data_IF_509561785604
#
_entry.id   IF_509561785604
#
_cell.length_a   1.000
_cell.length_b   1.000
_cell.length_c   1.000
_cell.angle_alpha   90.00
_cell.angle_beta   90.00
_cell.angle_gamma   90.00
#
_symmetry.space_group_name_H-M   'P 1'
#
loop_
_entity.id
_entity.type
_entity.pdbx_description
1 polymer ?
#
# COMPACT_ATOMS: atom_id res chain seq x y z
N UNK A 1 22.13 18.20 -9.24
CA UNK A 1 21.69 16.96 -9.72
C UNK A 1 20.61 17.70 -11.16
N UNK A 2 20.77 17.79 -12.30
CA UNK A 2 20.00 18.15 -13.25
C UNK A 2 19.01 18.10 -13.11
N UNK A 3 17.39 19.10 -12.94
CA UNK A 3 16.13 18.88 -12.55
C UNK A 3 15.82 18.35 -14.19
N UNK A 4 15.18 17.15 -14.49
CA UNK A 4 14.30 16.85 -15.96
C UNK A 4 13.12 17.61 -15.74
N UNK A 5 13.22 18.81 -16.86
CA UNK A 5 12.18 19.41 -16.97
C UNK A 5 10.72 18.84 -17.18
N UNK A 6 10.74 17.60 -17.79
CA UNK A 6 9.25 16.98 -17.33
C UNK A 6 8.98 16.21 -16.30
N UNK A 7 9.73 16.52 -15.57
CA UNK A 7 8.92 15.43 -13.95
C UNK A 7 9.33 16.77 -12.77
N UNK A 8 9.23 18.29 -12.89
CA UNK A 8 8.94 18.74 -11.98
C UNK A 8 7.96 18.74 -10.76
N UNK A 9 6.83 17.97 -11.27
CA UNK A 9 5.82 18.18 -10.21
C UNK A 9 5.17 16.72 -10.29
N UNK A 10 4.46 16.30 -9.17
CA UNK A 10 3.64 14.98 -9.69
C UNK A 10 2.99 14.64 -10.51
N UNK A 11 1.94 15.69 -11.07
CA UNK A 11 0.93 15.44 -12.10
C UNK A 11 1.98 15.55 -13.67
N UNK A 12 2.98 16.48 -13.65
CA UNK A 12 3.50 15.95 -14.75
C UNK A 12 4.28 14.23 -14.93
N UNK A 13 5.37 14.12 -14.04
CA UNK A 13 5.83 13.01 -13.73
C UNK A 13 4.62 11.83 -14.54
N UNK A 14 3.41 11.83 -13.47
CA UNK A 14 2.72 11.04 -13.43
C UNK A 14 1.80 10.92 -14.51
N UNK A 15 1.43 11.84 -15.45
CA UNK A 15 1.41 12.28 -17.08
C UNK A 15 1.78 11.57 -17.72
N UNK A 16 3.28 11.81 -17.96
CA UNK A 16 4.74 11.04 -18.75
C UNK A 16 4.38 9.56 -18.62
N UNK A 17 4.28 8.93 -17.16
CA UNK A 17 4.41 7.74 -16.76
C UNK A 17 3.15 7.12 -17.22
N UNK A 18 2.00 7.46 -17.02
CA UNK A 18 0.76 6.90 -17.39
C UNK A 18 0.87 6.63 -18.99
N UNK A 19 0.80 7.79 -19.84
CA UNK A 19 1.52 8.13 -21.31
C UNK A 19 2.64 6.64 -21.74
N UNK A 20 3.05 6.49 -20.95
CA UNK A 20 4.55 5.09 -21.67
C UNK A 20 3.58 4.10 -21.21
N UNK A 21 2.65 3.70 -20.10
CA UNK A 21 2.09 2.98 -19.68
C UNK A 21 0.75 2.21 -20.86
N UNK A 22 0.24 3.36 -21.50
CA UNK A 22 -0.65 3.72 -22.32
C UNK A 22 -0.36 3.39 -23.94
N UNK A 23 1.24 3.51 -24.55
CA UNK A 23 2.31 3.13 -25.66
C UNK A 23 2.57 1.56 -25.26
N UNK A 24 2.64 1.17 -24.00
CA UNK A 24 3.34 -0.39 -23.88
C UNK A 24 2.06 -1.15 -24.22
N UNK A 25 1.07 -0.63 -23.57
CA UNK A 25 -0.27 -1.79 -23.83
C UNK A 25 -0.92 -1.91 -25.01
N UNK A 26 -0.63 -0.58 -25.99
CA UNK A 26 -1.39 -0.54 -27.13
C UNK A 26 0.01 -1.36 -27.95
N UNK A 27 1.33 -0.83 -27.56
CA UNK A 27 2.07 -1.79 -28.66
C UNK A 27 2.50 -3.48 -28.28
N UNK A 28 2.29 -3.73 -27.01
CA UNK A 28 1.94 -5.27 -27.02
C UNK A 28 0.68 -5.93 -27.06
N UNK A 29 -0.72 -5.20 -27.49
CA UNK A 29 -1.90 -5.96 -27.87
C UNK A 29 -2.84 -6.22 -26.58
N UNK A 30 -2.69 -5.32 -25.24
CA UNK A 30 -2.80 -5.38 -24.02
C UNK A 30 -4.74 -4.78 -24.39
N UNK A 31 -5.37 -5.12 -24.29
CA UNK A 31 -6.66 -4.58 -24.38
C UNK A 31 -7.36 -3.35 -23.38
N UNK A 32 -6.90 -3.66 -22.09
CA UNK A 32 -7.50 -2.97 -20.59
C UNK A 32 -5.92 -2.86 -19.64
N UNK A 33 -5.88 -1.59 -18.97
CA UNK A 33 -5.11 -1.21 -17.95
C UNK A 33 -5.34 -1.52 -16.96
N UNK A 34 -5.39 -1.97 -15.93
CA UNK A 34 -5.66 -1.70 -14.06
C UNK A 34 -4.75 -1.02 -13.12
N UNK A 35 -5.15 -0.94 -12.60
CA UNK A 35 -4.08 -0.26 -11.59
C UNK A 35 -4.11 -0.52 -10.02
N UNK A 36 -3.53 -0.47 -8.95
CA UNK A 36 -3.53 -1.27 -7.72
C UNK A 36 -4.59 0.25 -7.07
N UNK A 37 -5.85 0.03 -6.31
CA UNK A 37 -6.21 0.76 -5.36
C UNK A 37 -5.54 1.87 -4.12
N UNK A 38 -5.72 2.34 -3.42
CA UNK A 38 -5.23 3.14 -2.41
C UNK A 38 -4.85 2.33 -1.38
N UNK A 39 -5.73 1.16 -1.11
CA UNK A 39 -5.97 0.05 -0.18
C UNK A 39 -4.48 -0.77 -0.38
N UNK A 40 -4.44 -1.57 -1.50
CA UNK A 40 -3.68 -2.51 -1.76
C UNK A 40 -2.54 -1.95 -1.68
N UNK A 41 -2.19 -0.69 -2.40
CA UNK A 41 -1.10 0.08 -2.25
C UNK A 41 -0.21 0.16 -1.21
N UNK A 42 -0.85 0.45 0.52
CA UNK A 42 -0.95 0.69 1.76
C UNK A 42 -0.45 -0.42 2.67
N UNK A 43 -1.47 -1.82 2.34
CA UNK A 43 -1.31 -2.96 2.14
C UNK A 43 -0.42 -3.45 1.87
N UNK A 44 0.54 -3.31 1.00
CA UNK A 44 1.78 -3.71 0.21
C UNK A 44 3.52 -2.99 1.36
N UNK A 45 2.91 -2.17 1.51
CA UNK A 45 3.84 -0.87 2.46
C UNK A 45 3.60 -0.91 3.67
N UNK A 46 2.39 -1.95 4.35
CA UNK A 46 2.32 -1.71 5.66
C UNK A 46 3.62 -2.61 6.43
N UNK A 47 4.29 -1.47 7.46
CA UNK A 47 5.62 -2.22 7.61
C UNK A 47 5.27 -3.50 8.82
N UNK A 48 4.07 -3.54 9.38
CA UNK A 48 3.57 -4.53 10.43
C UNK A 48 3.67 -5.63 9.69
N UNK A 49 3.85 -6.32 8.76
CA UNK A 49 3.85 -7.00 7.56
C UNK A 49 5.46 -7.58 7.42
N UNK A 50 6.27 -7.07 8.11
CA UNK A 50 7.52 -7.24 7.83
C UNK A 50 8.68 -6.85 8.98
N UNK A 51 8.22 -5.94 9.82
CA UNK A 51 9.04 -5.95 10.69
C UNK A 51 8.08 -5.88 12.17
N UNK A 52 8.61 -6.81 13.35
CA UNK A 52 7.90 -7.20 14.41
C UNK A 52 7.92 -5.84 15.65
N UNK A 53 8.75 -5.46 15.58
CA UNK A 53 8.93 -4.03 16.40
C UNK A 53 9.99 -2.75 16.31
N UNK A 54 9.94 -1.92 16.40
CA UNK A 54 10.14 -0.46 16.69
C UNK A 54 10.57 -0.53 17.87
N UNK A 55 11.86 -0.92 18.55
CA UNK A 55 12.28 0.35 19.83
C UNK A 55 13.17 1.23 19.82
N UNK A 56 12.68 2.40 20.41
CA UNK A 56 13.59 3.51 20.38
C UNK A 56 13.99 4.24 21.88
N UNK A 57 14.53 5.20 21.73
CA UNK A 57 14.76 5.86 22.99
C UNK A 57 15.41 7.13 22.86
N UNK A 58 14.93 8.07 23.47
CA UNK A 58 15.43 9.86 23.50
C UNK A 58 16.76 9.26 23.92
N UNK A 59 17.90 10.35 23.34
CA UNK A 59 19.24 10.89 24.15
C UNK A 59 18.97 12.26 25.15
N UNK A 60 19.04 11.81 26.03
CA UNK A 60 18.92 13.06 27.03
C UNK A 60 19.70 14.01 26.78
N UNK A 61 18.83 15.17 26.72
CA UNK A 61 20.14 16.79 26.54
C UNK A 61 20.07 17.20 25.06
N UNK A 62 19.76 16.06 24.07
CA UNK A 62 20.16 15.93 22.66
C UNK A 62 19.02 16.06 21.88
N UNK A 63 18.82 16.20 20.71
CA UNK A 63 17.41 15.75 19.16
C UNK A 63 18.03 14.17 18.60
N UNK A 64 18.80 13.65 19.63
CA UNK A 64 19.07 12.43 18.86
C UNK A 64 18.33 11.51 19.41
N UNK A 65 18.37 9.79 18.78
CA UNK A 65 16.86 9.09 18.96
C UNK A 65 18.49 7.45 18.96
N UNK A 66 18.71 6.83 19.88
CA UNK A 66 18.83 5.50 19.45
C UNK A 66 17.45 4.56 18.96
N UNK A 67 17.88 3.91 18.08
CA UNK A 67 16.66 3.24 17.24
C UNK A 67 16.85 1.48 16.75
N UNK A 68 16.20 1.01 17.29
CA UNK A 68 16.08 -1.24 16.62
C UNK A 68 15.16 -1.56 16.47
N UNK A 69 15.09 -1.98 14.92
CA UNK A 69 14.17 -2.91 14.08
C UNK A 69 14.11 -4.33 14.54
N UNK A 70 13.36 -4.99 14.92
CA UNK A 70 13.39 -6.78 14.77
C UNK A 70 12.21 -6.89 13.26
N UNK A 71 12.65 -7.84 12.72
CA UNK A 71 11.67 -8.45 11.73
C UNK A 71 10.57 -9.42 12.91
N UNK A 72 9.53 -10.42 12.34
CA UNK A 72 8.55 -11.01 13.09
C UNK A 72 9.02 -12.43 13.80
N UNK A 73 10.07 -12.41 13.57
CA UNK A 73 11.16 -13.73 14.58
C UNK A 73 11.51 -13.14 15.40
N UNK A 74 11.70 -11.66 15.86
CA UNK A 74 12.53 -11.16 16.28
C UNK A 74 13.91 -11.08 16.30
N UNK A 75 14.53 -11.25 15.09
CA UNK A 75 15.77 -10.87 14.56
C UNK A 75 16.15 -9.34 14.56
N UNK A 76 17.23 -9.08 14.76
CA UNK A 76 17.37 -7.32 14.81
C UNK A 76 17.82 -7.40 12.92
N UNK A 77 16.77 -6.10 12.44
CA UNK A 77 17.46 -5.75 10.82
C UNK A 77 17.71 -4.44 10.46
N UNK A 78 17.65 -3.69 11.60
CA UNK A 78 18.27 -2.62 11.70
C UNK A 78 17.93 -2.04 13.19
N UNK A 79 19.96 -1.16 13.34
CA UNK A 79 20.41 -0.63 14.86
C UNK A 79 20.92 0.74 14.40
N UNK A 80 20.76 1.48 14.62
CA UNK A 80 21.72 2.75 14.59
C UNK A 80 21.55 3.38 15.99
N UNK A 81 22.74 4.42 16.15
CA UNK A 81 22.65 5.10 17.36
C UNK A 81 23.25 6.36 16.81
N UNK A 82 22.78 7.40 17.67
CA UNK A 82 23.04 9.16 17.40
C UNK A 82 22.08 9.62 16.55
N UNK A 83 21.40 9.02 16.32
CA UNK A 83 20.12 9.63 14.76
C UNK A 83 19.11 10.91 14.94
N UNK A 84 19.02 11.42 13.52
CA UNK A 84 18.63 12.84 13.57
C UNK A 84 16.75 11.45 13.36
N UNK A 85 16.14 12.94 13.87
CA UNK A 85 14.70 12.69 13.34
C UNK A 85 14.52 12.44 11.85
N UNK A 86 15.01 13.21 11.20
CA UNK A 86 15.31 13.30 9.75
C UNK A 86 15.62 12.11 9.22
N UNK A 87 16.92 11.63 9.60
CA UNK A 87 17.24 10.18 9.40
C UNK A 87 16.22 8.80 9.54
N UNK A 88 15.83 8.78 10.71
CA UNK A 88 14.38 7.72 10.93
C UNK A 88 13.35 8.04 9.90
N UNK A 89 12.90 9.27 9.46
CA UNK A 89 12.06 9.43 8.74
C UNK A 89 12.17 8.97 7.35
N UNK A 90 13.74 8.52 6.67
CA UNK A 90 14.27 8.11 5.58
C UNK A 90 14.39 6.60 5.71
N UNK A 91 14.39 5.73 7.44
CA UNK A 91 14.54 4.42 7.53
C UNK A 91 13.08 3.84 7.86
N UNK A 92 12.32 4.22 8.46
CA UNK A 92 11.12 3.73 8.65
C UNK A 92 9.56 4.65 7.98
N UNK A 93 9.75 5.73 7.39
CA UNK A 93 8.95 6.47 6.80
C UNK A 93 8.35 7.68 8.03
N UNK A 94 7.70 8.98 7.80
CA UNK A 94 7.80 9.62 7.98
C UNK A 94 6.65 9.37 8.91
N UNK A 95 5.76 8.66 9.05
CA UNK A 95 4.01 8.18 10.09
C UNK A 95 5.07 7.74 11.01
N UNK A 96 5.91 6.46 11.15
CA UNK A 96 6.49 6.19 11.91
C UNK A 96 7.34 6.92 12.78
N UNK A 97 8.19 8.35 12.15
CA UNK A 97 8.65 8.95 13.13
C UNK A 97 8.24 10.02 13.20
N UNK A 98 7.19 10.29 12.79
CA UNK A 98 6.18 11.18 13.76
C UNK A 98 5.37 10.95 15.55
N UNK A 99 5.54 9.24 14.99
CA UNK A 99 4.74 8.89 16.46
C UNK A 99 6.14 8.42 17.40
N UNK A 100 7.68 8.55 17.10
CA UNK A 100 8.69 8.15 17.81
C UNK A 100 8.66 9.92 17.97
N UNK A 101 8.58 11.19 17.11
CA UNK A 101 8.61 12.25 17.85
C UNK A 101 7.73 12.48 18.79
N UNK A 102 6.62 12.23 18.95
CA UNK A 102 5.57 12.23 19.83
C UNK A 102 5.55 11.03 20.93
N UNK A 103 6.98 10.11 20.99
CA UNK A 103 6.98 9.65 21.90
C UNK A 103 6.20 8.25 22.36
N UNK A 104 5.34 8.16 21.52
CA UNK A 104 4.45 7.28 21.49
C UNK A 104 5.09 5.56 21.54
N UNK A 105 4.49 4.85 22.11
CA UNK A 105 3.93 3.15 21.94
C UNK A 105 4.28 2.93 23.51
N UNK A 106 4.42 1.31 23.43
CA UNK A 106 4.81 0.74 25.43
C UNK A 106 6.11 1.24 26.22
N UNK A 107 5.83 1.93 26.80
CA UNK A 107 7.54 2.24 27.49
C UNK A 107 7.84 0.69 28.03
N UNK A 108 9.19 0.46 27.83
CA UNK A 108 9.72 -1.04 28.40
C UNK A 108 10.77 -0.14 29.50
N UNK A 109 10.45 -0.61 30.12
CA UNK A 109 11.59 -0.51 31.18
C UNK A 109 11.07 -0.42 33.08
N UNK A 110 11.23 -0.78 33.67
CA UNK A 110 10.51 -1.74 35.08
C UNK A 110 11.79 -1.56 35.77
N UNK A 111 12.64 -0.40 35.92
CA UNK A 111 14.23 -0.27 37.39
C UNK A 111 15.10 -0.20 37.00
N UNK A 112 15.13 0.30 35.52
CA UNK A 112 16.80 0.58 34.70
C UNK A 112 16.87 1.95 34.19
N UNK A 113 18.31 2.71 33.94
CA UNK A 113 18.36 3.85 33.30
C UNK A 113 18.11 3.90 32.07
N UNK A 114 17.32 3.46 31.12
CA UNK A 114 16.99 3.35 29.98
C UNK A 114 15.35 3.00 29.92
N UNK A 115 14.32 4.22 28.88
CA UNK A 115 13.49 4.35 28.82
C UNK A 115 13.40 4.20 27.26
N UNK A 116 13.70 2.86 26.79
CA UNK A 116 12.48 1.97 25.47
C UNK A 116 11.89 2.24 25.59
N UNK A 117 10.89 3.25 24.71
CA UNK A 117 9.67 3.48 23.40
C UNK A 117 9.64 1.77 22.64
N UNK A 118 8.70 1.84 22.87
CA UNK A 118 8.49 0.31 21.61
C UNK A 118 7.01 0.34 20.64
N UNK A 119 7.38 0.36 19.63
CA UNK A 119 5.82 0.73 18.78
C UNK A 119 6.21 -1.39 18.03
N UNK A 120 4.85 -1.63 18.01
CA UNK A 120 4.56 -3.12 17.37
C UNK A 120 3.18 -3.21 16.98
N UNK A 121 3.02 -4.07 16.45
CA UNK A 121 1.35 -4.77 15.29
C UNK A 121 0.69 -3.28 15.15
N UNK A 122 -0.30 -2.78 15.32
CA UNK A 122 -0.94 -1.79 15.04
C UNK A 122 -0.18 -0.67 14.97
N UNK A 123 0.90 -0.26 16.19
CA UNK A 123 1.24 1.15 15.89
C UNK A 123 2.52 1.04 14.54
N UNK A 124 2.50 -0.15 13.86
CA UNK A 124 3.44 -0.12 12.76
C UNK A 124 2.33 -0.23 11.52
N UNK A 125 1.26 -0.36 11.51
CA UNK A 125 0.06 -0.25 10.55
C UNK A 125 0.26 1.46 10.54
N UNK A 126 0.90 1.77 9.67
CA UNK A 126 0.93 3.05 8.85
C UNK A 126 0.21 3.30 8.02
N UNK A 127 -1.00 4.59 7.90
CA UNK A 127 -2.66 4.47 7.67
C UNK A 127 -2.18 5.02 6.07
N UNK A 128 -1.35 4.15 5.30
CA UNK A 128 -0.86 5.05 4.13
C UNK A 128 -1.78 5.95 3.52
N UNK A 129 -2.60 7.33 4.32
CA UNK A 129 -3.18 8.09 3.65
C UNK A 129 -2.42 8.88 2.12
N UNK A 130 -1.13 9.20 2.23
CA UNK A 130 -0.74 9.77 0.94
C UNK A 130 -0.62 8.42 0.04
N UNK A 131 -0.76 7.42 0.25
CA UNK A 131 -0.82 6.00 -0.67
C UNK A 131 -2.31 5.73 -1.10
N UNK A 132 -3.11 6.39 -0.44
CA UNK A 132 -4.29 6.01 -0.49
C UNK A 132 -4.99 7.30 -1.32
N UNK A 133 -4.82 9.03 -1.10
CA UNK A 133 -4.67 9.60 -1.77
C UNK A 133 -4.07 9.81 -2.92
N UNK A 134 -2.77 9.05 -3.21
CA UNK A 134 -1.88 9.23 -4.43
C UNK A 134 -2.87 8.22 -5.36
N UNK A 135 -3.09 6.81 -4.80
CA UNK A 135 -3.75 6.21 -5.94
C UNK A 135 -5.47 5.90 -6.33
N UNK A 136 -6.19 6.33 -5.32
CA UNK A 136 -7.74 7.00 -5.55
C UNK A 136 -7.70 8.16 -5.76
N UNK A 137 -7.00 8.85 -5.70
CA UNK A 137 -7.66 10.80 -6.19
C UNK A 137 -6.75 10.99 -7.73
N UNK A 138 -5.30 11.11 -7.06
CA UNK A 138 -4.22 11.29 -8.10
C UNK A 138 -4.15 10.99 -9.42
N UNK A 139 -3.82 9.46 -9.06
CA UNK A 139 -3.54 8.98 -10.86
C UNK A 139 -4.76 9.11 -11.39
N UNK A 140 -6.33 8.21 -11.13
CA UNK A 140 -7.31 8.79 -11.50
C UNK A 140 -7.73 9.95 -12.14
N UNK A 141 -7.59 11.07 -11.88
CA UNK A 141 -7.36 12.70 -12.19
C UNK A 141 -6.66 12.49 -13.03
N UNK A 142 -5.29 12.72 -12.82
CA UNK A 142 -4.47 12.62 -14.03
C UNK A 142 -4.82 12.18 -14.96
N UNK A 143 -5.13 10.55 -14.94
CA UNK A 143 -5.44 9.66 -15.76
C UNK A 143 -6.56 10.10 -16.71
N UNK A 144 -7.95 10.60 -16.14
CA UNK A 144 -8.92 11.55 -16.96
C UNK A 144 -8.47 12.11 -17.94
N UNK A 145 -7.44 13.23 -17.52
CA UNK A 145 -7.10 14.23 -18.30
C UNK A 145 -5.75 13.86 -19.29
N UNK A 146 -5.25 12.38 -19.58
CA UNK A 146 -4.59 11.92 -20.14
C UNK A 146 -5.40 11.30 -21.16
N UNK A 147 -6.56 10.45 -20.65
CA UNK A 147 -7.37 9.91 -21.71
C UNK A 147 -7.66 10.60 -22.48
N UNK A 148 -8.75 11.70 -21.87
CA UNK A 148 -9.14 12.86 -23.05
C UNK A 148 -8.55 12.90 -24.44
N UNK A 149 -6.66 13.22 -23.88
CA UNK A 149 -6.13 13.84 -24.63
C UNK A 149 -5.54 12.53 -26.07
N UNK A 150 -5.70 11.42 -25.64
CA UNK A 150 -5.48 10.13 -26.22
C UNK A 150 -6.35 9.41 -27.19
N UNK A 151 -8.01 9.99 -26.90
CA UNK A 151 -8.81 9.64 -27.46
C UNK A 151 -9.58 8.18 -26.35
N UNK A 152 -8.59 8.11 -25.07
CA UNK A 152 -9.71 7.01 -24.32
C UNK A 152 -11.03 6.90 -23.59
N UNK A 153 -11.22 6.27 -22.83
CA UNK A 153 -12.42 6.48 -22.65
C UNK A 153 -12.74 7.01 -21.07
N UNK A 154 -13.50 5.97 -20.35
CA UNK A 154 -13.70 6.42 -18.47
C UNK A 154 -12.27 5.64 -17.72
N UNK A 155 -12.43 5.89 -16.45
CA UNK A 155 -11.63 5.44 -15.73
C UNK A 155 -12.73 4.40 -15.06
N UNK A 156 -12.53 3.02 -15.44
CA UNK A 156 -14.02 2.17 -15.00
C UNK A 156 -13.36 1.17 -13.97
N UNK A 157 -13.88 0.37 -13.12
CA UNK A 157 -13.40 -0.90 -12.38
C UNK A 157 -13.53 -1.38 -13.39
N UNK A 158 -12.47 -2.38 -13.46
CA UNK A 158 -12.03 -3.63 -14.64
C UNK A 158 -11.87 -4.92 -13.88
N UNK A 159 -11.90 -6.18 -14.44
CA UNK A 159 -11.86 -7.52 -13.65
C UNK A 159 -10.32 -7.49 -14.09
N UNK A 160 -9.54 -8.03 -13.60
CA UNK A 160 -7.88 -8.22 -13.74
C UNK A 160 -8.05 -9.57 -13.68
N UNK A 161 -8.80 -10.87 -13.61
CA UNK A 161 -8.99 -11.90 -13.78
C UNK A 161 -8.46 -12.54 -12.44
N UNK A 162 -8.58 -13.79 -12.33
CA UNK A 162 -8.65 -14.59 -10.67
C UNK A 162 -6.99 -14.84 -10.75
N UNK A 163 -6.23 -14.36 -11.27
CA UNK A 163 -4.92 -14.51 -11.10
C UNK A 163 -4.53 -14.18 -9.43
N UNK A 164 -5.33 -14.09 -8.89
CA UNK A 164 -5.23 -13.99 -7.24
C UNK A 164 -5.06 -15.37 -6.65
N UNK A 165 -3.87 -15.44 -6.63
CA UNK A 165 -3.33 -17.30 -5.64
C UNK A 165 -4.43 -16.85 -4.49
N UNK A 166 -5.72 -18.21 -4.54
CA UNK A 166 -5.80 -18.48 -3.50
C UNK A 166 -5.50 -18.85 -2.06
N UNK A 167 -4.13 -19.22 -2.30
CA UNK A 167 -3.23 -19.29 -1.15
C UNK A 167 -2.60 -17.67 -0.60
N UNK A 168 -3.20 -16.89 -0.84
CA UNK A 168 -2.68 -16.08 -0.18
C UNK A 168 -3.89 -15.89 1.15
N UNK A 169 -3.40 -16.28 1.99
CA UNK A 169 -3.31 -16.33 3.63
C UNK A 169 -4.46 -15.20 4.49
N UNK A 170 -5.36 -13.85 3.91
CA UNK A 170 -5.74 -13.42 3.77
C UNK A 170 -7.26 -13.16 4.12
N UNK A 171 -7.92 -13.74 3.79
CA UNK A 171 -9.38 -14.89 4.09
C UNK A 171 -9.32 -15.84 4.79
N UNK A 172 -9.48 -15.84 5.78
CA UNK A 172 -9.26 -17.05 6.44
C UNK A 172 -11.02 -17.79 7.06
N UNK A 173 -11.48 -19.12 6.75
CA UNK A 173 -12.73 -20.01 6.93
C UNK A 173 -12.13 -20.91 7.87
N UNK A 174 -12.73 -21.05 8.93
CA UNK A 174 -13.23 -21.84 9.68
C UNK A 174 -14.36 -22.03 10.37
N UNK A 175 -14.82 -23.16 10.96
CA UNK A 175 -15.96 -23.82 11.39
C UNK A 175 -15.72 -23.95 12.80
N UNK A 176 -15.99 -23.53 13.69
CA UNK A 176 -16.36 -23.86 15.47
C UNK A 176 -17.40 -25.54 15.37
N UNK A 177 -17.01 -25.69 16.66
CA UNK A 177 -17.86 -27.12 17.38
C UNK A 177 -19.24 -27.08 16.74
N UNK A 178 -20.06 -25.85 16.99
CA UNK A 178 -21.45 -25.80 16.95
C UNK A 178 -21.57 -25.42 15.45
N UNK A 179 -20.70 -25.40 14.37
CA UNK A 179 -21.09 -25.19 12.95
C UNK A 179 -21.20 -24.18 12.19
N UNK A 180 -20.64 -23.03 13.36
CA UNK A 180 -20.63 -21.95 13.11
C UNK A 180 -19.85 -21.46 11.97
N UNK A 181 -19.66 -21.15 10.72
CA UNK A 181 -18.27 -20.68 9.78
C UNK A 181 -18.42 -18.91 9.95
N UNK A 182 -16.99 -19.07 10.32
CA UNK A 182 -16.77 -17.51 10.44
C UNK A 182 -15.54 -17.37 9.19
N UNK A 183 -15.70 -16.59 8.15
CA UNK A 183 -14.92 -15.53 7.38
C UNK A 183 -14.18 -14.50 7.86
N UNK A 184 -12.54 -14.88 8.01
CA UNK A 184 -11.48 -13.53 8.79
C UNK A 184 -11.60 -12.85 7.60
N UNK A 185 -10.95 -11.44 7.53
CA UNK A 185 -10.15 -10.89 6.53
C UNK A 185 -9.55 -9.56 6.61
N UNK A 186 -8.58 -8.84 6.54
CA UNK A 186 -8.36 -7.52 6.93
C UNK A 186 -9.20 -6.49 7.52
N UNK A 187 -10.75 -6.31 6.38
CA UNK A 187 -11.85 -5.53 6.95
C UNK A 187 -12.06 -5.92 8.23
N UNK A 188 -12.48 -7.35 8.63
CA UNK A 188 -13.04 -7.99 10.14
C UNK A 188 -13.03 -9.15 9.92
N UNK A 189 -13.87 -9.62 10.87
CA UNK A 189 -14.60 -10.90 10.36
C UNK A 189 -16.14 -10.97 10.50
N UNK A 190 -16.86 -12.04 9.86
CA UNK A 190 -18.43 -12.08 9.32
C UNK A 190 -18.44 -13.76 10.13
N UNK A 191 -19.41 -14.13 10.96
CA UNK A 191 -19.79 -15.46 11.24
C UNK A 191 -21.11 -15.10 10.78
N UNK A 192 -21.42 -16.71 9.95
CA UNK A 192 -22.65 -17.80 9.12
C UNK A 192 -22.95 -18.67 9.67
N UNK A 193 -24.25 -19.00 9.41
CA UNK A 193 -25.02 -19.89 10.55
C UNK A 193 -24.51 -21.62 8.96
N UNK A 194 -24.75 -21.56 8.01
CA UNK A 194 -24.40 -22.27 6.58
C UNK A 194 -23.09 -21.61 6.12
N UNK A 195 -22.54 -23.31 5.52
CA UNK A 195 -21.39 -22.90 4.69
C UNK A 195 -21.69 -22.30 3.15
N UNK A 196 -22.79 -22.61 2.84
CA UNK A 196 -23.13 -21.79 1.63
C UNK A 196 -23.11 -20.22 1.54
N UNK A 197 -23.61 -19.62 3.45
CA UNK A 197 -23.64 -18.16 3.01
C UNK A 197 -22.02 -17.69 3.49
N UNK A 198 -21.28 -18.19 3.61
CA UNK A 198 -19.77 -18.27 4.23
C UNK A 198 -18.99 -17.94 2.89
N UNK A 199 -19.55 -19.33 2.00
CA UNK A 199 -18.49 -19.50 0.49
C UNK A 199 -19.22 -18.42 -0.33
N UNK A 200 -20.29 -17.84 -0.92
CA UNK A 200 -20.80 -16.80 -1.39
C UNK A 200 -20.23 -15.40 -0.60
N UNK A 201 -20.32 -15.35 0.88
CA UNK A 201 -19.34 -14.25 0.98
C UNK A 201 -18.10 -14.14 0.71
N UNK A 202 -16.88 -15.06 1.16
CA UNK A 202 -15.71 -15.44 0.62
C UNK A 202 -15.66 -15.22 -0.49
N UNK A 203 -16.37 -15.61 -1.53
CA UNK A 203 -16.62 -15.63 -3.27
C UNK A 203 -16.59 -14.64 -3.67
N UNK A 204 -17.74 -13.20 -2.78
CA UNK A 204 -17.60 -12.11 -2.82
C UNK A 204 -16.59 -11.23 -2.86
N UNK A 205 -15.82 -10.97 -1.72
CA UNK A 205 -14.20 -10.69 -1.19
C UNK A 205 -13.71 -11.11 -2.40
N UNK A 206 -13.43 -12.33 -2.80
CA UNK A 206 -12.26 -12.23 -3.82
C UNK A 206 -12.80 -11.51 -5.13
N UNK A 207 -13.54 -11.73 -5.32
CA UNK A 207 -14.22 -10.91 -6.34
C UNK A 207 -14.54 -9.40 -6.26
N UNK A 208 -14.69 -8.50 -4.92
CA UNK A 208 -13.85 -7.43 -4.86
C UNK A 208 -12.59 -7.70 -4.99
N UNK A 209 -11.79 -7.97 -5.35
CA UNK A 209 -10.56 -8.16 -4.94
C UNK A 209 -9.61 -7.81 -6.20
N UNK A 210 -10.50 -8.68 -7.32
CA UNK A 210 -10.04 -8.48 -8.29
C UNK A 210 -10.41 -7.70 -9.02
N UNK A 211 -11.94 -6.79 -8.84
CA UNK A 211 -12.04 -5.30 -9.87
C UNK A 211 -10.81 -4.31 -9.07
N UNK A 212 -10.64 -3.90 -10.28
CA UNK A 212 -9.29 -3.01 -10.32
C UNK A 212 -9.67 -1.48 -10.91
N UNK A 213 -9.43 -0.24 -10.74
CA UNK A 213 -9.57 0.94 -11.36
C UNK A 213 -8.50 0.67 -12.71
N UNK A 214 -9.19 0.96 -13.59
CA UNK A 214 -8.84 0.83 -15.03
C UNK A 214 -9.08 1.51 -15.76
N UNK A 215 -8.97 0.94 -17.35
CA UNK A 215 -9.13 1.34 -18.30
C UNK A 215 -9.28 0.33 -19.86
N UNK A 216 -9.85 0.61 -20.80
CA UNK A 216 -9.64 0.06 -21.68
C UNK A 216 -9.29 0.66 -23.16
N UNK A 217 -7.75 0.30 -23.62
CA UNK A 217 -7.63 0.70 -24.95
C UNK A 217 -8.36 0.55 -26.02
N UNK A 218 -8.67 1.79 -26.30
CA UNK A 218 -9.21 1.92 -27.66
C UNK A 218 -8.47 1.53 -29.20
N UNK A 219 -9.15 1.63 -30.55
CA UNK A 219 -8.69 1.38 -31.60
C UNK A 219 -7.82 3.30 -31.62
N UNK A 220 -8.61 4.07 -31.53
CA UNK A 220 -7.41 5.32 -31.25
C UNK A 220 -6.68 5.55 -30.49
N UNK A 221 -6.23 5.14 -29.45
CA UNK A 221 -5.59 5.05 -28.82
C UNK A 221 -4.25 4.33 -29.22
N UNK A 222 -4.70 3.28 -29.57
CA UNK A 222 -3.49 2.09 -30.69
C UNK A 222 -2.95 2.74 -31.58
N UNK A 223 -3.97 3.52 -32.12
CA UNK A 223 -3.36 4.46 -33.54
C UNK A 223 -2.21 5.85 -33.38
N UNK A 224 -2.67 6.39 -32.02
CA UNK A 224 -2.11 7.40 -31.80
C UNK A 224 -0.86 7.43 -30.87
N UNK A 225 -0.60 5.58 -30.28
CA UNK A 225 0.60 5.19 -29.61
C UNK A 225 1.62 4.85 -30.51
N UNK A 226 1.29 4.42 -32.02
CA UNK A 226 1.87 4.12 -32.95
C UNK A 226 2.69 4.92 -33.63
N UNK A 227 1.68 6.66 -33.59
CA UNK A 227 2.30 8.03 -34.40
C UNK A 227 3.43 8.89 -32.74
N UNK A 228 3.04 8.44 -31.85
CA UNK A 228 3.33 9.35 -30.62
C UNK A 228 2.15 10.04 -29.82
N UNK A 229 2.68 9.73 -28.57
CA UNK A 229 1.24 10.55 -28.04
C UNK A 229 1.48 11.47 -27.60
N UNK A 230 0.88 12.70 -27.62
CA UNK A 230 0.83 14.23 -27.47
C UNK A 230 1.32 14.28 -26.08
#
# INVERSE_FOLDING_TARGET
VPLAPFVTSTDKWLSLALKRVITMAAQEGYDRVAFVNGEQSAERYDLSKQIGAINYEPIPDTDLFEIEATDLNGKTVLAEDEVTLARIEELVGKEIAKKIEAREGKVKGEGGYRNWHRLSGLDLKVGGEGMKAFYDRIVPNTLKDVLKKVGGGKVEMVNVGTGVNTDDTEIRWTEDSDGIQTVEWDGGERKFDTEDEARAFRDSLIAARSEQPGFTITPEMRNKAANGLP
#
